data_IF_695220219880
#
_entry.id   IF_695220219880
#
_cell.length_a   1.000
_cell.length_b   1.000
_cell.length_c   1.000
_cell.angle_alpha   90.00
_cell.angle_beta   90.00
_cell.angle_gamma   90.00
#
_symmetry.space_group_name_H-M   'P 1'
#
loop_
_entity.id
_entity.type
_entity.pdbx_description
1 polymer ?
#
# COMPACT_ATOMS: atom_id res chain seq x y z
N UNK A 1 -4.19 27.60 15.00
CA UNK A 1 -3.98 26.32 14.46
C UNK A 1 -4.95 26.33 13.34
N UNK A 2 -4.59 25.96 11.75
CA UNK A 2 -5.61 25.24 10.74
C UNK A 2 -5.90 23.73 11.41
N UNK A 3 -6.79 23.63 11.74
CA UNK A 3 -7.54 22.13 12.07
C UNK A 3 -7.24 20.93 10.80
N UNK A 4 -6.68 19.95 11.25
CA UNK A 4 -7.23 19.31 9.82
C UNK A 4 -8.13 18.81 9.70
N UNK A 5 -8.98 18.17 8.60
CA UNK A 5 -10.15 17.71 8.30
C UNK A 5 -9.70 15.99 8.59
N UNK A 6 -10.62 15.55 9.51
CA UNK A 6 -10.55 14.10 9.34
C UNK A 6 -10.12 12.86 8.28
N UNK A 7 -10.43 13.31 7.39
CA UNK A 7 -10.18 12.62 6.12
C UNK A 7 -8.81 13.23 5.65
N UNK A 8 -7.80 14.51 5.86
CA UNK A 8 -6.73 14.57 5.83
C UNK A 8 -5.71 13.60 7.16
N UNK A 9 -6.12 13.50 7.98
CA UNK A 9 -5.81 12.72 9.08
C UNK A 9 -5.69 11.28 8.83
N UNK A 10 -6.78 10.95 8.12
CA UNK A 10 -6.49 9.44 7.58
C UNK A 10 -5.34 9.08 6.76
N UNK A 11 -6.10 9.94 5.82
CA UNK A 11 -4.87 9.81 4.35
C UNK A 11 -3.17 10.31 5.29
N UNK A 12 -3.27 11.01 5.59
CA UNK A 12 -1.77 11.29 6.56
C UNK A 12 -1.25 10.10 7.34
N UNK A 13 -2.05 9.46 8.01
CA UNK A 13 -2.36 8.14 8.94
C UNK A 13 -1.76 6.88 7.61
N UNK A 14 -2.56 6.98 6.74
CA UNK A 14 -2.35 5.50 5.65
C UNK A 14 -0.81 5.66 4.62
N UNK A 15 -0.24 7.29 4.44
CA UNK A 15 1.00 7.48 4.08
C UNK A 15 1.95 7.19 4.95
N UNK A 16 1.73 7.40 6.19
CA UNK A 16 3.01 7.59 7.33
C UNK A 16 2.95 5.71 8.13
N UNK A 17 1.45 4.80 7.76
CA UNK A 17 1.86 3.50 7.82
C UNK A 17 2.39 2.60 6.75
N UNK A 18 1.96 3.33 5.51
CA UNK A 18 2.59 2.59 4.24
C UNK A 18 4.29 1.80 3.91
N UNK A 19 4.96 3.02 4.44
CA UNK A 19 6.73 2.94 4.83
C UNK A 19 6.78 1.46 5.43
N UNK A 20 6.29 1.57 7.02
CA UNK A 20 6.74 0.44 7.90
C UNK A 20 6.20 -0.70 7.38
N UNK A 21 5.27 -1.05 6.70
CA UNK A 21 4.62 -2.00 6.34
C UNK A 21 5.11 -2.39 5.28
N UNK A 22 5.87 -1.79 4.58
CA UNK A 22 6.84 -2.08 3.21
C UNK A 22 8.36 -3.11 4.03
N UNK A 23 8.40 -1.58 4.73
CA UNK A 23 9.94 -2.85 5.46
C UNK A 23 10.05 -3.49 6.38
N UNK A 24 8.77 -3.68 7.07
CA UNK A 24 8.25 -5.17 7.86
C UNK A 24 8.14 -6.11 6.44
N UNK A 25 7.74 -5.98 5.60
CA UNK A 25 7.57 -7.21 4.15
C UNK A 25 8.82 -7.82 3.38
N UNK A 26 9.82 -6.94 3.30
CA UNK A 26 11.18 -6.70 3.13
C UNK A 26 12.19 -7.91 3.92
N UNK A 27 11.84 -7.88 5.44
CA UNK A 27 12.91 -8.57 6.36
C UNK A 27 12.00 -9.54 6.69
N UNK A 28 10.67 -9.73 6.75
CA UNK A 28 10.15 -10.82 7.11
C UNK A 28 10.02 -12.25 6.47
N UNK A 29 10.28 -13.55 6.48
CA UNK A 29 9.59 -14.46 6.03
C UNK A 29 8.27 -14.93 5.53
N UNK A 30 8.25 -13.98 4.68
CA UNK A 30 6.38 -14.19 4.27
C UNK A 30 5.82 -15.32 2.46
N UNK A 31 7.21 -15.38 2.09
CA UNK A 31 7.34 -16.05 0.45
C UNK A 31 7.84 -17.75 0.82
N UNK A 32 7.24 -18.26 0.68
CA UNK A 32 7.14 -20.09 0.85
C UNK A 32 8.14 -20.13 -0.30
N UNK A 33 9.09 -21.06 -0.11
CA UNK A 33 10.10 -21.30 -0.76
C UNK A 33 10.08 -23.33 -0.72
N UNK A 34 10.58 -24.06 -1.23
CA UNK A 34 10.74 -25.19 -1.84
C UNK A 34 12.33 -25.24 -2.07
N UNK A 35 12.86 -26.05 -0.90
CA UNK A 35 14.68 -26.67 -1.00
C UNK A 35 14.14 -28.31 -1.19
N UNK A 36 15.33 -28.27 -1.75
CA UNK A 36 15.62 -29.87 -2.31
C UNK A 36 16.65 -30.35 -1.59
N UNK A 37 16.18 -31.33 -0.68
CA UNK A 37 17.08 -31.60 0.31
C UNK A 37 18.01 -33.02 -0.09
N UNK A 38 17.10 -33.41 -0.63
CA UNK A 38 17.82 -34.96 -1.82
C UNK A 38 17.15 -35.57 -2.51
N UNK A 39 17.76 -35.82 -3.96
CA UNK A 39 17.10 -36.52 -4.65
C UNK A 39 18.07 -37.86 -5.16
N UNK A 40 17.40 -38.68 -5.17
CA UNK A 40 17.94 -40.11 -5.60
C UNK A 40 17.13 -41.18 -5.87
N UNK A 41 17.68 -41.67 -6.92
CA UNK A 41 16.68 -43.26 -7.85
C UNK A 41 15.46 -42.85 -7.54
N UNK A 42 14.68 -41.75 -7.97
CA UNK A 42 13.52 -40.97 -8.38
C UNK A 42 12.86 -40.28 -7.43
N UNK A 43 13.04 -40.57 -5.90
CA UNK A 43 12.77 -40.07 -4.66
C UNK A 43 13.22 -38.30 -4.53
N UNK A 44 12.18 -37.33 -4.86
CA UNK A 44 12.79 -35.91 -4.72
C UNK A 44 12.14 -35.84 -2.83
N UNK A 45 13.17 -35.60 -2.07
CA UNK A 45 12.93 -35.07 -0.87
C UNK A 45 12.86 -33.66 -0.88
N UNK A 46 11.86 -33.13 -0.44
CA UNK A 46 11.63 -31.28 -0.28
C UNK A 46 11.38 -30.48 0.67
N UNK A 47 12.07 -30.10 1.79
CA UNK A 47 11.52 -29.09 2.57
C UNK A 47 11.09 -27.88 2.33
N UNK A 48 9.62 -27.14 2.90
CA UNK A 48 8.98 -26.02 2.42
C UNK A 48 9.64 -25.09 4.26
N UNK A 49 10.42 -24.15 3.13
CA UNK A 49 11.20 -23.22 3.67
C UNK A 49 10.36 -21.65 3.73
N UNK A 50 10.87 -20.04 4.08
CA UNK A 50 10.07 -19.40 4.22
C UNK A 50 11.05 -18.22 3.74
N UNK A 51 11.18 -17.38 2.68
CA UNK A 51 11.85 -16.45 2.55
C UNK A 51 11.17 -15.41 2.73
N UNK A 52 12.44 -13.82 2.67
CA UNK A 52 11.86 -12.84 2.44
C UNK A 52 12.06 -12.42 1.27
N UNK A 53 11.19 -11.27 1.09
CA UNK A 53 11.10 -10.72 -0.18
C UNK A 53 12.25 -10.26 -1.08
N UNK A 54 12.94 -10.06 0.03
CA UNK A 54 14.43 -9.45 -0.37
C UNK A 54 15.69 -10.40 -1.34
N UNK A 55 15.18 -11.61 -0.37
CA UNK A 55 15.79 -13.27 -0.85
C UNK A 55 15.46 -13.62 -1.99
N UNK A 56 13.78 -13.90 -2.01
CA UNK A 56 13.25 -13.84 -2.90
C UNK A 56 13.23 -13.23 -4.50
N UNK A 57 12.96 -12.33 -4.20
CA UNK A 57 13.12 -11.32 -5.67
C UNK A 57 13.39 -10.10 -5.47
N UNK A 58 14.70 -9.44 -5.09
CA UNK A 58 15.04 -8.52 -4.64
C UNK A 58 14.47 -7.35 -5.76
N UNK A 59 14.46 -7.57 -7.10
CA UNK A 59 13.78 -6.87 -8.01
C UNK A 59 12.48 -5.70 -7.73
N UNK A 60 11.71 -6.35 -6.98
CA UNK A 60 9.87 -6.30 -6.24
C UNK A 60 10.31 -5.86 -5.64
N UNK A 61 11.85 -5.61 -4.22
CA UNK A 61 11.89 -5.25 -3.10
C UNK A 61 11.40 -4.00 -2.78
N UNK A 62 11.97 -2.97 -3.98
CA UNK A 62 11.65 -1.42 -4.29
C UNK A 62 9.85 -0.66 -4.44
N UNK A 63 9.36 -1.64 -6.06
CA UNK A 63 8.03 -1.19 -6.42
C UNK A 63 7.07 -1.71 -4.83
N UNK A 64 7.21 -2.73 -3.88
CA UNK A 64 6.53 -3.06 -2.76
C UNK A 64 6.58 -1.86 -1.52
N UNK A 65 7.66 -1.06 -1.79
CA UNK A 65 7.43 -0.15 -0.39
C UNK A 65 6.86 1.41 -1.58
N UNK A 66 7.72 1.40 -2.43
CA UNK A 66 7.15 2.96 -3.24
C UNK A 66 5.95 3.06 -3.58
N UNK A 67 5.68 1.63 -4.16
CA UNK A 67 4.30 2.06 -5.15
C UNK A 67 3.19 2.30 -4.04
N UNK A 68 2.71 1.88 -2.96
CA UNK A 68 2.03 2.45 -1.65
C UNK A 68 2.06 3.33 -1.26
N UNK A 69 3.23 3.78 -1.36
CA UNK A 69 4.01 5.32 -0.50
C UNK A 69 3.67 6.02 -1.51
N UNK A 70 3.66 6.11 -3.06
CA UNK A 70 3.23 7.06 -3.98
C UNK A 70 1.84 7.59 -3.65
N UNK A 71 1.12 6.36 -3.92
CA UNK A 71 -0.73 6.38 -3.61
C UNK A 71 -1.38 7.11 -2.65
N UNK A 72 -0.69 6.30 -1.10
CA UNK A 72 -0.92 7.46 -0.02
C UNK A 72 -0.55 8.78 -0.06
N UNK A 73 0.77 8.93 -1.05
CA UNK A 73 1.17 10.28 -1.01
C UNK A 73 0.29 11.13 -2.00
N UNK A 74 -0.31 10.68 -2.47
CA UNK A 74 -1.36 11.30 -3.50
C UNK A 74 -2.10 11.62 -3.00
N UNK A 75 -2.68 10.65 -2.44
CA UNK A 75 -4.35 10.65 -1.86
C UNK A 75 -4.15 11.85 -0.59
N UNK A 76 -3.22 12.08 0.30
CA UNK A 76 -2.79 13.04 1.44
C UNK A 76 -2.89 14.48 0.43
N UNK A 77 -1.79 14.86 -0.46
CA UNK A 77 -2.13 15.91 -0.98
C UNK A 77 -3.42 16.17 -1.61
N UNK A 78 -4.45 15.58 -2.32
CA UNK A 78 -5.39 15.47 -2.86
C UNK A 78 -6.44 15.91 -2.28
N UNK A 79 -6.75 15.05 -0.41
CA UNK A 79 -7.08 15.78 0.24
C UNK A 79 -6.82 16.89 0.71
N UNK A 80 -5.64 17.52 1.19
CA UNK A 80 -5.26 18.77 1.22
C UNK A 80 -5.49 19.96 0.74
N UNK A 81 -5.73 19.63 -1.11
CA UNK A 81 -6.12 20.39 -2.00
C UNK A 81 -7.79 20.62 -1.87
N UNK A 82 -8.67 19.82 -1.76
CA UNK A 82 -9.69 19.56 -1.58
C UNK A 82 -10.40 20.35 -0.30
N UNK A 83 -9.97 20.48 0.53
CA UNK A 83 -10.31 20.95 1.53
C UNK A 83 -9.58 22.39 1.55
N UNK A 84 -8.90 23.34 0.93
CA UNK A 84 -8.85 24.53 0.35
C UNK A 84 -10.32 25.44 0.26
N UNK A 85 -10.31 26.56 0.65
CA UNK A 85 -11.03 27.31 0.22
C UNK A 85 -11.09 28.29 -1.29
N UNK A 86 -11.16 27.11 -2.18
CA UNK A 86 -11.23 27.20 -3.76
C UNK A 86 -12.47 27.99 -4.21
N UNK A 87 -12.76 29.09 -4.94
CA UNK A 87 -14.07 30.00 -5.35
C UNK A 87 -14.30 28.90 -6.51
N UNK A 88 -13.64 28.13 -7.17
CA UNK A 88 -13.93 27.09 -7.94
C UNK A 88 -14.13 25.69 -7.71
N UNK A 89 -15.31 25.50 -7.62
CA UNK A 89 -16.55 24.15 -7.55
C UNK A 89 -14.94 22.71 -8.41
N UNK A 90 -14.81 22.53 -9.84
CA UNK A 90 -14.29 22.48 -10.51
C UNK A 90 -13.05 21.59 -10.26
N UNK A 91 -12.41 22.50 -9.92
CA UNK A 91 -11.06 21.99 -9.10
C UNK A 91 -11.45 21.43 -8.31
N UNK A 92 -11.64 21.27 -7.01
CA UNK A 92 -12.21 21.12 -5.70
C UNK A 92 -12.68 19.64 -6.23
N UNK A 93 -13.63 19.20 -6.85
CA UNK A 93 -14.02 17.88 -7.63
C UNK A 93 -13.29 17.46 -8.32
N UNK A 94 -11.78 17.96 -8.77
CA UNK A 94 -10.94 16.95 -9.64
C UNK A 94 -10.33 16.63 -8.53
N UNK A 95 -9.84 17.17 -7.16
CA UNK A 95 -9.31 16.66 -5.89
C UNK A 95 -9.49 15.68 -5.50
N UNK A 96 -10.87 15.93 -5.30
CA UNK A 96 -12.29 14.56 -4.95
C UNK A 96 -11.96 13.70 -5.84
N UNK A 97 -12.34 13.45 -6.98
CA UNK A 97 -11.84 12.52 -8.30
C UNK A 97 -10.44 11.45 -7.63
N UNK A 98 -8.83 12.51 -7.74
CA UNK A 98 -7.83 11.78 -7.49
C UNK A 98 -7.93 11.13 -5.89
N UNK A 99 -8.07 11.02 -5.32
CA UNK A 99 -8.64 10.70 -3.70
C UNK A 99 -9.04 9.57 -3.93
N UNK A 100 -10.32 9.34 -4.70
CA UNK A 100 -11.02 7.97 -5.22
C UNK A 100 -10.25 7.35 -6.02
N UNK A 101 -9.23 8.03 -7.46
CA UNK A 101 -8.46 6.98 -7.92
C UNK A 101 -7.01 6.11 -7.04
N UNK A 102 -6.61 6.92 -6.39
CA UNK A 102 -6.05 6.67 -5.36
C UNK A 102 -6.82 5.36 -5.13
N UNK A 103 -7.87 5.26 -4.07
CA UNK A 103 -8.67 4.29 -3.51
C UNK A 103 -8.35 3.07 -4.36
N UNK A 104 -8.84 3.22 -5.38
CA UNK A 104 -8.85 2.61 -6.60
C UNK A 104 -7.93 1.32 -6.85
N UNK A 105 -6.74 2.34 -7.00
CA UNK A 105 -5.41 2.28 -7.64
C UNK A 105 -4.65 1.15 -6.09
N UNK A 106 -5.12 1.72 -5.05
CA UNK A 106 -4.60 0.92 -3.67
C UNK A 106 -5.43 -0.70 -3.96
N UNK A 107 -6.24 -0.43 -3.75
CA UNK A 107 -7.29 -1.51 -4.15
C UNK A 107 -7.23 -2.72 -4.96
N UNK A 108 -6.48 -2.11 -6.51
CA UNK A 108 -6.40 -3.60 -7.34
C UNK A 108 -4.75 -3.87 -6.85
N UNK A 109 -3.92 -2.77 -6.58
CA UNK A 109 -2.53 -3.59 -5.95
C UNK A 109 -3.11 -4.55 -4.80
N UNK A 110 -3.95 -4.50 -3.74
CA UNK A 110 -4.10 -5.21 -2.54
C UNK A 110 -4.72 -6.85 -3.40
N UNK A 111 -5.42 -6.35 -4.10
CA UNK A 111 -6.02 -7.77 -5.09
C UNK A 111 -4.60 -8.24 -6.00
N UNK A 112 -4.32 -7.86 -7.11
CA UNK A 112 -3.27 -8.24 -7.96
C UNK A 112 -2.04 -9.05 -7.29
N UNK A 113 -1.67 -7.94 -6.34
CA UNK A 113 -0.09 -8.09 -5.99
C UNK A 113 -0.13 -9.05 -5.31
N UNK A 114 1.09 -10.00 -4.61
CA UNK A 114 1.44 -11.37 -3.98
C UNK A 114 1.63 -10.42 -2.38
N UNK A 115 2.14 -9.64 -2.36
CA UNK A 115 1.90 -8.18 -1.09
C UNK A 115 1.11 -7.64 -0.86
N UNK A 116 -0.31 -7.13 -1.66
CA UNK A 116 -0.98 -6.41 -1.57
C UNK A 116 -2.05 -6.69 -0.24
N UNK A 117 -1.94 -8.04 -0.05
CA UNK A 117 -3.07 -8.11 0.90
C UNK A 117 -2.23 -7.33 2.81
N UNK A 118 -1.11 -7.43 2.70
CA UNK A 118 -0.40 -6.60 3.74
C UNK A 118 -0.79 -5.07 4.27
N UNK A 119 -1.18 -4.42 2.69
CA UNK A 119 -1.18 -3.13 2.23
C UNK A 119 -3.30 -3.12 2.76
N UNK A 120 -3.64 -4.08 3.19
CA UNK A 120 -4.97 -3.95 3.85
C UNK A 120 -5.30 -2.42 5.11
N UNK A 121 -4.73 -2.50 5.73
CA UNK A 121 -4.42 -1.77 6.88
C UNK A 121 -4.47 0.01 5.97
N UNK A 122 -3.88 -0.13 5.55
CA UNK A 122 -3.25 1.57 4.65
C UNK A 122 -4.40 1.56 3.45
N UNK A 123 -5.00 0.70 2.58
CA UNK A 123 -6.36 0.80 2.13
C UNK A 123 -7.85 1.08 2.46
N UNK A 124 -7.97 0.31 3.83
CA UNK A 124 -8.66 0.90 4.58
C UNK A 124 -8.63 2.40 5.28
N UNK A 125 -7.55 2.88 6.03
CA UNK A 125 -7.03 4.29 6.26
C UNK A 125 -7.48 5.35 4.62
N UNK A 126 -7.16 5.05 3.84
CA UNK A 126 -7.29 5.50 2.40
C UNK A 126 -8.78 5.54 2.30
N UNK A 127 -9.30 4.30 1.91
CA UNK A 127 -10.95 4.43 2.24
C UNK A 127 -11.95 5.72 3.14
N UNK A 128 -11.40 5.13 4.22
CA UNK A 128 -12.08 6.44 5.65
C UNK A 128 -11.92 7.66 5.04
N UNK A 129 -10.55 7.90 4.51
CA UNK A 129 -10.36 9.21 4.06
C UNK A 129 -11.26 9.94 3.13
N UNK A 130 -11.57 9.24 2.36
CA UNK A 130 -12.55 9.14 1.32
C UNK A 130 -14.25 9.24 1.47
N UNK A 131 -14.30 8.67 2.07
CA UNK A 131 -15.70 8.40 2.61
C UNK A 131 -16.30 9.44 3.81
N UNK A 132 -15.40 9.37 4.85
CA UNK A 132 -16.05 10.49 6.04
C UNK A 132 -15.67 11.47 5.55
N UNK A 133 -16.57 12.15 5.38
CA UNK A 133 -17.05 13.87 5.08
C UNK A 133 -16.97 14.22 6.00
N UNK A 134 -15.96 14.93 7.11
CA UNK A 134 -16.16 15.98 8.51
C UNK A 134 -14.82 16.89 8.29
#
# INVERSE_FOLDING_TARGET
>A
MKSFSISTIFAGAAHLLSIPTGLILLIFPVVPATEIISNSQGFTQSIQSYQTILESNFSLSLPIIVFPWIISGVCLISNLMATQKSSNNAIRFRWKLYTWGTVLLMGTYMFLSPTGLYYVPVGLLLLLSVIIKK
#
